data_IF_894896997773
#
_entry.id   IF_894896997773
#
_cell.length_a   1.000
_cell.length_b   1.000
_cell.length_c   1.000
_cell.angle_alpha   90.00
_cell.angle_beta   90.00
_cell.angle_gamma   90.00
#
_symmetry.space_group_name_H-M   'P 1'
#
loop_
_entity.id
_entity.type
_entity.pdbx_description
1 polymer ?
#
# COMPACT_ATOMS: atom_id res chain seq x y z
N UNK A 1 -16.44 -54.29 -35.09
CA UNK A 1 -15.77 -52.99 -36.25
C UNK A 1 -14.67 -52.18 -34.87
N UNK A 2 -13.66 -52.77 -34.70
CA UNK A 2 -12.49 -52.78 -35.48
C UNK A 2 -11.98 -51.67 -36.37
N UNK A 3 -11.10 -50.67 -35.76
CA UNK A 3 -9.58 -52.01 -35.77
C UNK A 3 -8.91 -51.22 -34.95
N UNK A 4 -7.72 -51.95 -34.23
CA UNK A 4 -6.71 -51.62 -33.24
C UNK A 4 -5.57 -51.54 -34.83
N UNK A 5 -4.13 -50.90 -34.08
CA UNK A 5 -2.60 -51.25 -34.68
C UNK A 5 -1.72 -50.46 -34.81
N UNK A 6 -1.00 -50.01 -34.04
CA UNK A 6 0.52 -50.52 -33.82
C UNK A 6 1.26 -49.90 -34.92
N UNK A 7 2.71 -48.71 -34.25
CA UNK A 7 4.14 -48.42 -35.55
C UNK A 7 4.69 -49.79 -35.93
N UNK A 8 5.74 -48.92 -36.74
CA UNK A 8 6.54 -48.70 -37.33
C UNK A 8 7.59 -48.17 -37.56
N UNK A 9 9.07 -48.68 -36.95
CA UNK A 9 10.33 -47.83 -37.68
C UNK A 9 11.37 -48.17 -38.57
N UNK A 10 12.46 -47.45 -38.96
CA UNK A 10 13.57 -47.35 -40.28
C UNK A 10 13.39 -47.31 -41.34
N UNK A 11 14.30 -46.83 -42.24
CA UNK A 11 16.03 -46.56 -41.96
C UNK A 11 16.41 -45.71 -43.23
N UNK A 12 17.80 -45.52 -43.31
CA UNK A 12 18.90 -44.99 -43.67
C UNK A 12 19.49 -45.17 -45.04
N UNK A 13 20.11 -45.20 -45.70
CA UNK A 13 21.07 -43.39 -45.48
C UNK A 13 21.75 -43.07 -47.19
N UNK A 14 23.01 -42.26 -47.22
CA UNK A 14 23.74 -41.66 -47.88
C UNK A 14 23.76 -41.30 -49.24
N UNK A 15 24.89 -39.97 -49.36
CA UNK A 15 26.11 -40.00 -49.48
C UNK A 15 26.61 -38.64 -49.79
N UNK A 16 27.87 -39.01 -49.76
CA UNK A 16 29.37 -37.59 -49.69
C UNK A 16 29.89 -36.89 -50.54
N UNK A 17 30.27 -36.01 -50.07
CA UNK A 17 31.27 -35.29 -51.40
C UNK A 17 32.48 -34.67 -50.74
N UNK A 18 33.43 -34.84 -50.92
CA UNK A 18 34.96 -34.08 -50.24
C UNK A 18 35.16 -33.53 -51.80
N UNK A 19 35.62 -31.82 -50.96
CA UNK A 19 36.86 -31.38 -51.55
C UNK A 19 37.67 -29.89 -50.98
N UNK A 20 38.47 -29.92 -50.41
CA UNK A 20 39.59 -28.79 -50.04
C UNK A 20 40.70 -28.71 -51.39
N UNK A 21 41.47 -27.63 -51.25
CA UNK A 21 41.92 -26.48 -51.11
C UNK A 21 42.49 -25.27 -52.02
N UNK A 22 41.97 -24.08 -51.42
CA UNK A 22 43.30 -23.49 -52.20
C UNK A 22 43.47 -22.10 -51.04
N UNK A 23 44.38 -21.64 -51.05
CA UNK A 23 44.91 -20.18 -50.28
C UNK A 23 45.27 -19.19 -51.66
N UNK A 24 45.14 -18.19 -50.82
CA UNK A 24 45.37 -16.69 -51.61
C UNK A 24 45.42 -15.85 -50.21
N UNK A 25 46.08 -14.93 -50.31
CA UNK A 25 46.82 -13.84 -49.51
C UNK A 25 46.57 -12.59 -49.22
N UNK A 26 46.31 -12.13 -47.62
CA UNK A 26 46.64 -10.48 -47.47
C UNK A 26 45.80 -9.82 -48.04
N UNK A 27 45.12 -9.05 -47.57
CA UNK A 27 45.39 -6.83 -47.82
C UNK A 27 44.35 -6.79 -46.79
N UNK A 28 44.74 -5.97 -45.75
CA UNK A 28 43.89 -5.23 -45.07
C UNK A 28 43.03 -3.74 -45.12
N UNK A 29 41.99 -3.43 -45.00
CA UNK A 29 41.99 -2.32 -44.37
C UNK A 29 41.16 -2.24 -43.12
N UNK A 30 41.89 -1.58 -42.33
CA UNK A 30 41.02 0.25 -41.20
C UNK A 30 39.82 -0.07 -40.19
N UNK A 31 40.30 -0.62 -39.21
CA UNK A 31 39.15 -0.60 -37.88
C UNK A 31 39.17 0.67 -37.53
N UNK A 32 38.56 1.75 -37.44
CA UNK A 32 38.16 2.65 -36.64
C UNK A 32 38.04 2.48 -35.06
N UNK A 33 39.07 2.60 -34.11
CA UNK A 33 38.54 2.29 -32.78
C UNK A 33 37.59 3.61 -32.38
N UNK A 34 36.56 3.60 -31.68
CA UNK A 34 35.91 4.26 -30.81
C UNK A 34 36.24 3.97 -29.33
N UNK A 35 36.68 4.91 -28.70
CA UNK A 35 37.33 4.61 -27.43
C UNK A 35 35.68 4.72 -26.11
N UNK A 36 35.42 3.36 -25.59
CA UNK A 36 34.52 2.98 -24.70
C UNK A 36 35.25 4.37 -23.25
N UNK A 37 34.57 4.93 -22.67
CA UNK A 37 34.68 5.82 -21.62
C UNK A 37 34.57 5.15 -20.45
N UNK A 38 34.82 3.93 -20.12
CA UNK A 38 34.76 3.55 -18.55
C UNK A 38 35.40 4.85 -17.57
N UNK A 39 34.30 5.56 -16.91
CA UNK A 39 34.32 6.36 -15.48
C UNK A 39 34.41 5.36 -14.31
N UNK A 40 36.34 4.96 -14.60
CA UNK A 40 36.17 4.56 -12.78
C UNK A 40 36.13 5.84 -11.85
N UNK A 41 34.54 5.57 -11.03
CA UNK A 41 34.19 6.53 -10.08
C UNK A 41 35.79 6.49 -8.53
N UNK A 42 36.44 7.49 -8.94
CA UNK A 42 37.51 7.57 -7.55
C UNK A 42 36.82 8.06 -6.55
N UNK A 43 36.52 7.47 -5.10
CA UNK A 43 36.00 7.79 -4.24
C UNK A 43 37.20 8.15 -3.34
N UNK A 44 36.95 9.86 -3.79
CA UNK A 44 38.18 10.97 -3.08
C UNK A 44 38.26 10.87 -1.06
N UNK A 45 38.81 9.58 -0.67
CA UNK A 45 38.81 10.38 0.84
C UNK A 45 39.10 11.93 1.20
N UNK A 46 38.36 12.60 1.79
CA UNK A 46 38.15 13.41 2.77
C UNK A 46 37.62 13.49 3.70
N UNK A 47 37.77 12.80 4.96
CA UNK A 47 37.71 13.23 6.17
C UNK A 47 37.58 14.66 7.04
N UNK A 48 37.10 15.29 7.14
CA UNK A 48 37.01 16.63 7.88
C UNK A 48 35.63 16.43 8.66
N UNK A 49 36.03 15.88 10.10
CA UNK A 49 35.08 16.26 11.22
C UNK A 49 34.98 17.97 11.49
N UNK A 50 33.79 17.66 12.02
CA UNK A 50 32.96 18.78 12.60
C UNK A 50 31.98 18.31 13.56
N UNK A 51 31.88 18.56 15.10
CA UNK A 51 31.12 18.04 15.66
C UNK A 51 30.17 18.77 15.80
N UNK A 52 28.94 18.38 15.29
CA UNK A 52 27.54 18.47 15.59
C UNK A 52 27.01 18.48 17.38
N UNK A 53 27.35 19.26 18.12
CA UNK A 53 26.36 19.63 19.27
C UNK A 53 25.19 19.64 19.19
N UNK A 54 24.69 18.43 19.95
CA UNK A 54 23.31 19.01 20.82
C UNK A 54 22.43 19.12 20.14
N UNK A 55 20.93 19.00 20.11
CA UNK A 55 19.84 19.68 20.57
C UNK A 55 18.96 19.62 19.10
N UNK A 56 18.36 18.63 18.99
CA UNK A 56 17.06 18.02 18.56
C UNK A 56 15.95 18.54 19.45
N UNK A 57 15.76 19.23 19.88
CA UNK A 57 14.32 19.80 21.29
C UNK A 57 13.12 19.56 20.38
N UNK A 58 12.85 18.66 20.14
CA UNK A 58 11.11 18.09 19.33
C UNK A 58 10.64 19.39 19.64
N UNK A 59 10.29 20.08 19.03
CA UNK A 59 9.39 21.44 18.91
C UNK A 59 7.87 20.98 18.42
N UNK A 60 7.02 20.29 19.37
CA UNK A 60 6.10 20.22 19.08
C UNK A 60 5.39 21.84 18.46
N UNK A 61 4.80 22.36 17.77
CA UNK A 61 3.76 23.25 17.77
C UNK A 61 3.26 22.48 16.46
N UNK A 62 1.72 22.74 17.02
CA UNK A 62 0.84 22.28 16.55
C UNK A 62 0.41 23.12 15.13
N UNK A 63 0.65 22.88 14.23
CA UNK A 63 0.09 23.42 13.00
C UNK A 63 -1.83 22.90 12.80
N UNK A 64 -2.40 23.92 13.07
CA UNK A 64 -3.89 23.19 13.01
C UNK A 64 -4.16 22.62 11.50
N UNK A 65 -4.25 21.32 11.56
CA UNK A 65 -4.67 21.15 10.50
C UNK A 65 -6.00 20.97 9.59
N UNK A 66 -6.36 22.06 8.61
CA UNK A 66 -7.92 22.45 8.47
C UNK A 66 -7.14 22.15 7.18
N UNK A 67 -7.66 20.55 6.66
CA UNK A 67 -7.71 19.93 5.48
C UNK A 67 -9.13 20.04 6.32
N UNK A 68 -9.60 20.71 3.77
CA UNK A 68 -11.03 20.83 4.16
C UNK A 68 -11.76 19.58 3.91
N UNK A 69 -13.06 19.52 4.45
CA UNK A 69 -14.22 18.47 4.51
C UNK A 69 -14.63 17.60 3.38
N UNK A 70 -13.75 17.99 2.46
CA UNK A 70 -14.50 17.96 0.77
C UNK A 70 -14.11 16.27 0.39
N UNK A 71 -13.13 15.59 0.86
CA UNK A 71 -12.77 14.71 0.15
C UNK A 71 -13.79 13.51 0.93
N UNK A 72 -14.72 13.29 1.73
CA UNK A 72 -15.13 12.32 2.26
C UNK A 72 -16.93 12.99 2.48
N UNK A 73 -17.40 13.76 1.61
CA UNK A 73 -18.43 14.50 2.12
C UNK A 73 -19.91 13.97 1.52
N UNK A 74 -19.64 12.87 0.82
CA UNK A 74 -20.93 12.11 0.88
C UNK A 74 -21.40 10.76 1.81
N UNK A 75 -20.09 10.06 2.23
CA UNK A 75 -19.78 8.99 3.79
C UNK A 75 -20.15 9.92 5.03
N UNK A 76 -19.80 11.20 4.89
CA UNK A 76 -20.06 11.94 6.24
C UNK A 76 -21.54 12.69 6.57
N UNK A 77 -22.13 12.72 5.18
CA UNK A 77 -23.72 13.09 4.83
C UNK A 77 -24.70 11.90 5.29
N UNK A 78 -24.02 11.19 4.71
CA UNK A 78 -25.14 10.00 5.39
C UNK A 78 -25.18 9.30 6.75
N UNK A 79 -24.14 9.14 7.14
CA UNK A 79 -24.00 9.10 8.43
C UNK A 79 -24.53 9.80 9.40
N UNK A 80 -24.01 11.49 9.29
CA UNK A 80 -25.12 12.51 9.62
C UNK A 80 -26.25 12.15 10.03
N UNK A 81 -26.69 11.78 8.60
CA UNK A 81 -28.20 11.59 8.98
C UNK A 81 -28.74 10.65 10.19
N UNK A 82 -28.11 9.52 10.13
CA UNK A 82 -28.26 8.20 11.22
C UNK A 82 -28.36 8.52 12.44
N UNK A 83 -27.14 9.97 13.04
CA UNK A 83 -27.21 10.14 14.19
C UNK A 83 -27.94 11.18 14.43
N UNK A 84 -28.38 11.97 13.51
CA UNK A 84 -29.83 13.09 13.66
C UNK A 84 -30.80 12.65 14.29
N UNK A 85 -31.48 11.16 13.95
CA UNK A 85 -32.68 10.31 14.42
C UNK A 85 -32.33 9.87 15.45
N UNK A 86 -31.34 10.03 15.92
CA UNK A 86 -30.97 9.79 17.65
C UNK A 86 -31.49 10.92 18.63
N UNK A 87 -31.65 12.19 18.37
CA UNK A 87 -31.66 12.99 18.76
C UNK A 87 -32.85 13.10 19.59
N UNK A 88 -32.43 13.03 20.96
CA UNK A 88 -34.10 13.15 21.93
C UNK A 88 -34.58 11.73 22.44
N UNK A 89 -33.41 10.68 21.82
CA UNK A 89 -33.89 9.09 21.91
C UNK A 89 -32.59 9.37 23.82
N UNK A 90 -33.45 8.33 24.14
CA UNK A 90 -32.61 7.94 26.04
C UNK A 90 -32.07 7.01 25.31
N UNK A 91 -32.02 6.11 24.90
CA UNK A 91 -31.94 4.26 25.14
C UNK A 91 -31.28 3.72 23.75
N UNK A 92 -30.12 3.53 23.23
CA UNK A 92 -30.46 2.64 21.85
C UNK A 92 -31.02 1.09 22.07
N UNK A 93 -32.12 0.87 21.58
CA UNK A 93 -33.11 -0.41 21.59
C UNK A 93 -33.19 -1.00 20.17
N UNK A 94 -33.77 -1.89 20.03
CA UNK A 94 -34.02 -2.65 18.76
C UNK A 94 -34.70 -1.38 17.72
N UNK A 95 -35.70 -1.36 18.60
CA UNK A 95 -36.79 -0.52 17.77
C UNK A 95 -36.04 1.38 17.03
N UNK A 96 -35.01 1.84 17.88
CA UNK A 96 -34.60 2.93 18.01
C UNK A 96 -33.08 2.99 16.84
N UNK A 97 -32.68 1.82 16.66
CA UNK A 97 -31.62 1.70 15.98
C UNK A 97 -31.73 1.54 14.71
N UNK A 98 -32.96 0.95 13.87
CA UNK A 98 -33.42 0.03 12.83
C UNK A 98 -33.02 1.18 11.98
N UNK A 99 -33.40 2.23 11.96
CA UNK A 99 -33.31 3.68 10.64
C UNK A 99 -31.94 4.31 11.09
N UNK A 100 -31.27 4.10 11.85
CA UNK A 100 -29.79 4.64 11.81
C UNK A 100 -28.77 3.93 11.18
N UNK A 101 -29.12 2.52 11.40
CA UNK A 101 -28.83 1.28 10.65
C UNK A 101 -29.00 1.34 9.26
N UNK A 102 -30.06 1.70 8.82
CA UNK A 102 -31.13 1.83 7.12
C UNK A 102 -29.72 3.18 6.47
N UNK A 103 -29.51 4.36 7.30
CA UNK A 103 -29.05 4.98 7.00
C UNK A 103 -27.41 5.10 6.25
N UNK A 104 -26.53 4.43 7.21
CA UNK A 104 -25.34 3.84 7.57
C UNK A 104 -25.11 2.67 5.93
N UNK A 105 -25.73 1.85 6.27
CA UNK A 105 -25.67 0.65 5.52
C UNK A 105 -25.50 1.23 3.82
N UNK A 106 -26.68 2.51 3.69
CA UNK A 106 -26.93 3.59 2.38
C UNK A 106 -25.29 4.16 1.93
N UNK A 107 -25.22 4.75 3.19
CA UNK A 107 -23.82 6.02 2.80
C UNK A 107 -22.43 5.09 2.45
N UNK A 108 -22.78 3.65 3.25
CA UNK A 108 -21.30 2.96 2.64
C UNK A 108 -21.36 2.20 1.33
N UNK A 109 -23.18 1.93 0.89
CA UNK A 109 -23.32 1.45 -0.44
C UNK A 109 -22.86 2.86 -1.45
N UNK A 110 -23.65 3.74 -0.96
CA UNK A 110 -23.30 5.01 -2.10
C UNK A 110 -21.29 5.44 -1.89
N UNK A 111 -20.69 5.14 -1.02
CA UNK A 111 -19.53 5.17 -0.99
C UNK A 111 -18.36 3.83 -1.81
N UNK A 112 -19.10 3.48 -2.70
CA UNK A 112 -18.54 2.09 -3.10
C UNK A 112 -18.18 1.45 -2.89
N UNK A 113 -18.60 0.80 -1.32
CA UNK A 113 -18.13 -0.52 -0.33
C UNK A 113 -19.07 -1.55 -0.64
N UNK A 114 -18.25 -2.64 -0.86
CA UNK A 114 -18.79 -3.68 -1.07
C UNK A 114 -19.83 -4.02 0.16
N UNK A 115 -20.85 -4.99 -1.12
CA UNK A 115 -22.31 -5.19 -0.22
C UNK A 115 -21.60 -6.50 0.91
N UNK A 116 -20.73 -7.15 0.69
CA UNK A 116 -20.41 -7.80 1.65
C UNK A 116 -19.97 -7.14 2.67
N UNK A 117 -19.06 -6.72 2.43
CA UNK A 117 -18.16 -5.82 3.82
C UNK A 117 -19.60 -4.94 4.28
N UNK A 118 -20.25 -4.45 3.70
CA UNK A 118 -21.53 -3.28 4.50
C UNK A 118 -22.51 -4.13 5.38
N UNK A 119 -22.68 -5.42 4.97
CA UNK A 119 -23.32 -6.24 5.86
C UNK A 119 -22.88 -6.69 7.56
N UNK A 120 -21.21 -7.24 6.75
CA UNK A 120 -20.66 -7.46 8.29
C UNK A 120 -20.69 -6.54 9.18
N UNK A 121 -20.10 -4.96 8.34
CA UNK A 121 -20.21 -3.60 8.97
C UNK A 121 -21.58 -3.68 9.96
N UNK A 122 -22.34 -3.19 9.07
CA UNK A 122 -23.72 -2.97 9.80
C UNK A 122 -24.39 -4.18 11.03
N UNK A 123 -23.96 -5.56 10.97
CA UNK A 123 -24.27 -6.37 11.71
C UNK A 123 -23.48 -6.07 12.96
N UNK A 124 -22.34 -6.03 12.96
CA UNK A 124 -21.10 -5.84 14.08
C UNK A 124 -21.59 -4.63 14.61
N UNK A 125 -22.41 -3.63 14.38
CA UNK A 125 -22.01 -1.79 14.49
C UNK A 125 -23.75 -2.02 15.47
N UNK A 126 -24.73 -2.87 15.09
CA UNK A 126 -25.99 -3.44 15.43
C UNK A 126 -25.76 -4.50 17.08
N UNK A 127 -25.26 -5.12 16.84
CA UNK A 127 -24.78 -6.20 18.06
C UNK A 127 -24.17 -5.25 19.21
N UNK A 128 -22.81 -4.19 18.99
CA UNK A 128 -22.61 -3.74 19.85
C UNK A 128 -23.52 -2.77 20.19
N UNK A 129 -24.05 -2.00 19.24
CA UNK A 129 -25.32 -1.00 19.81
C UNK A 129 -26.57 -1.36 20.87
N UNK A 130 -26.71 -2.42 20.99
CA UNK A 130 -27.65 -3.23 21.33
C UNK A 130 -27.32 -4.07 22.66
N UNK A 131 -25.75 -4.27 22.33
CA UNK A 131 -25.49 -4.79 23.58
C UNK A 131 -24.22 -3.71 24.67
N UNK A 132 -24.57 -2.58 24.33
CA UNK A 132 -23.73 -1.10 25.49
C UNK A 132 -24.30 -1.17 26.33
N UNK A 133 -23.63 -0.94 27.36
CA UNK A 133 -24.44 -0.55 28.52
C UNK A 133 -24.48 0.95 28.71
N UNK A 134 -25.67 1.36 28.97
CA UNK A 134 -26.12 2.90 29.07
C UNK A 134 -25.04 4.06 29.74
N UNK A 135 -23.88 4.41 29.28
CA UNK A 135 -23.10 4.87 30.00
C UNK A 135 -23.74 6.29 30.90
N UNK A 136 -23.50 6.58 31.67
CA UNK A 136 -23.91 7.53 32.21
C UNK A 136 -23.39 8.80 31.90
N UNK A 137 -24.05 9.97 31.91
CA UNK A 137 -23.72 11.43 30.75
C UNK A 137 -23.25 11.16 29.36
N UNK A 138 -23.01 10.07 28.94
CA UNK A 138 -23.30 9.96 27.00
C UNK A 138 -24.31 9.71 26.75
N UNK A 139 -24.58 10.36 25.51
CA UNK A 139 -25.90 10.83 25.01
C UNK A 139 -25.90 9.50 23.74
N UNK A 140 -27.56 8.95 23.41
CA UNK A 140 -27.58 7.52 22.72
C UNK A 140 -26.62 7.86 21.06
N UNK A 141 -26.67 9.12 20.85
CA UNK A 141 -25.93 9.17 19.27
C UNK A 141 -24.57 9.36 19.49
N UNK A 142 -23.71 9.67 20.60
CA UNK A 142 -22.61 10.47 20.70
C UNK A 142 -21.63 8.31 21.10
N UNK A 143 -22.41 7.65 21.31
CA UNK A 143 -22.64 6.30 21.66
C UNK A 143 -21.87 5.40 20.20
N UNK A 144 -23.35 6.08 19.55
CA UNK A 144 -23.55 4.88 18.24
C UNK A 144 -22.12 6.00 16.94
N UNK A 145 -22.06 7.03 17.53
CA UNK A 145 -20.44 7.88 16.81
C UNK A 145 -19.43 7.12 17.09
N UNK A 146 -19.16 6.25 18.59
CA UNK A 146 -18.24 5.44 18.80
C UNK A 146 -18.00 4.46 18.68
N UNK A 147 -19.39 3.63 18.21
CA UNK A 147 -19.21 2.22 18.11
C UNK A 147 -18.82 2.18 16.42
N UNK A 148 -19.47 3.33 15.54
CA UNK A 148 -19.32 3.11 14.18
C UNK A 148 -17.77 3.92 14.10
N UNK A 149 -17.19 4.18 14.97
CA UNK A 149 -15.80 4.97 14.90
C UNK A 149 -14.79 3.56 15.28
N UNK A 150 -15.20 3.22 16.16
CA UNK A 150 -14.33 1.65 16.45
C UNK A 150 -14.34 0.87 15.53
N UNK A 151 -15.40 0.43 14.97
CA UNK A 151 -15.67 -0.55 13.69
C UNK A 151 -15.03 -0.41 12.11
N UNK A 152 -15.29 1.42 11.77
CA UNK A 152 -14.41 1.70 10.92
C UNK A 152 -12.69 2.02 11.54
N UNK A 153 -12.44 1.88 12.50
CA UNK A 153 -10.83 1.60 12.91
C UNK A 153 -10.58 0.31 12.52
N UNK A 154 -11.24 -0.41 13.04
CA UNK A 154 -10.87 -1.99 12.85
C UNK A 154 -11.18 -2.18 11.33
N UNK A 155 -12.07 -1.89 10.66
CA UNK A 155 -12.14 -2.66 9.39
C UNK A 155 -11.10 -1.75 8.17
N UNK A 156 -10.36 -0.57 8.88
CA UNK A 156 -9.32 -0.02 8.22
C UNK A 156 -7.85 -0.63 8.76
N UNK A 157 -7.75 -1.73 9.77
CA UNK A 157 -6.54 -2.90 9.90
C UNK A 157 -6.10 -2.50 11.65
N UNK A 158 -7.12 -1.65 12.27
CA UNK A 158 -6.44 -1.17 13.54
C UNK A 158 -5.77 -0.35 13.64
N UNK A 159 -3.98 -0.80 14.07
CA UNK A 159 -3.14 -0.24 13.98
C UNK A 159 -2.54 0.58 13.43
N UNK A 160 -1.84 1.15 13.27
CA UNK A 160 -0.64 1.57 12.64
C UNK A 160 0.26 0.17 12.12
N UNK A 161 0.93 0.58 10.61
CA UNK A 161 2.11 -0.66 10.35
C UNK A 161 3.00 0.08 9.98
N UNK A 162 4.36 0.53 10.13
CA UNK A 162 5.52 1.14 9.63
C UNK A 162 6.30 0.11 8.65
N UNK A 163 7.13 0.70 8.16
CA UNK A 163 8.28 -0.11 7.41
C UNK A 163 9.08 -0.91 8.25
N UNK A 164 9.46 -1.99 7.70
CA UNK A 164 11.00 -2.61 8.85
C UNK A 164 12.02 -1.53 7.96
N UNK A 165 12.71 -0.37 9.22
CA UNK A 165 14.54 -0.21 8.62
C UNK A 165 15.40 -0.77 9.03
N UNK A 166 16.44 -0.21 8.45
CA UNK A 166 18.09 -0.61 9.31
C UNK A 166 18.15 -0.63 10.74
N UNK A 167 18.49 -1.27 11.05
CA UNK A 167 18.67 -1.66 12.80
C UNK A 167 19.42 -0.40 13.32
N UNK A 168 20.38 0.11 12.55
CA UNK A 168 21.35 0.79 12.69
C UNK A 168 21.92 1.71 11.39
N UNK A 169 22.02 3.13 11.53
CA UNK A 169 22.50 4.24 10.40
C UNK A 169 21.08 4.23 9.64
N UNK A 170 21.39 5.64 8.58
CA UNK A 170 20.42 5.79 7.89
C UNK A 170 20.68 4.74 6.58
N UNK A 171 18.58 4.59 6.43
CA UNK A 171 19.05 3.22 5.58
C UNK A 171 19.23 3.63 3.87
N UNK A 172 20.27 3.25 3.14
CA UNK A 172 20.68 4.03 2.00
C UNK A 172 19.35 2.63 1.16
N UNK A 173 18.61 3.55 0.48
CA UNK A 173 17.93 3.06 -0.32
C UNK A 173 18.08 2.55 -1.92
N UNK A 174 18.00 1.61 -2.86
CA UNK A 174 18.38 1.75 -4.36
C UNK A 174 17.03 1.46 -4.85
N UNK A 175 16.61 2.25 -6.05
CA UNK A 175 15.75 2.38 -6.52
C UNK A 175 16.19 1.70 -8.11
N UNK A 176 14.96 0.71 -8.30
CA UNK A 176 15.23 -0.44 -9.88
C UNK A 176 14.12 -0.29 -10.30
N UNK A 177 13.80 0.36 -11.33
CA UNK A 177 12.77 0.10 -12.22
C UNK A 177 13.18 -1.28 -13.54
N UNK A 178 11.73 -2.03 -13.94
CA UNK A 178 11.94 -3.25 -14.17
C UNK A 178 11.99 -3.19 -16.01
N UNK A 179 11.13 -2.14 -16.56
CA UNK A 179 10.42 -1.99 -18.06
C UNK A 179 9.77 -0.62 -18.02
N UNK A 180 10.41 0.39 -17.65
CA UNK A 180 9.24 1.73 -18.85
C UNK A 180 10.47 2.56 -18.88
N UNK A 181 10.74 2.70 -20.12
CA UNK A 181 11.42 3.28 -21.01
C UNK A 181 11.30 5.24 -20.46
N UNK A 182 10.07 5.33 -20.36
CA UNK A 182 9.92 6.53 -20.21
C UNK A 182 9.94 6.77 -18.32
N UNK A 183 10.17 6.09 -17.63
CA UNK A 183 10.03 6.26 -16.00
C UNK A 183 11.33 6.11 -15.56
N UNK A 184 12.45 5.24 -16.29
CA UNK A 184 14.04 5.40 -16.01
C UNK A 184 14.24 6.84 -15.55
N UNK A 185 14.30 7.67 -16.48
CA UNK A 185 14.91 8.86 -16.27
C UNK A 185 13.47 10.03 -15.59
N UNK A 186 12.28 9.73 -15.51
CA UNK A 186 11.61 10.46 -13.94
C UNK A 186 12.26 9.50 -12.60
N UNK A 187 12.51 8.24 -12.03
CA UNK A 187 13.06 7.85 -11.33
C UNK A 187 14.60 8.40 -11.32
N UNK A 188 15.31 8.21 -12.21
CA UNK A 188 16.51 9.21 -12.39
C UNK A 188 16.69 10.42 -11.53
N UNK A 189 16.16 11.89 -12.39
CA UNK A 189 15.79 13.02 -11.63
C UNK A 189 15.05 12.69 -10.68
N UNK A 190 14.06 12.19 -9.61
CA UNK A 190 13.39 11.81 -8.35
C UNK A 190 15.03 11.67 -7.45
N UNK A 191 15.50 10.70 -8.10
CA UNK A 191 16.47 10.09 -7.18
C UNK A 191 17.72 10.70 -7.16
N UNK A 192 18.08 11.63 -7.56
CA UNK A 192 18.80 12.81 -7.58
C UNK A 192 18.57 13.62 -6.83
N UNK A 193 17.01 14.23 -6.83
CA UNK A 193 16.29 15.56 -6.00
C UNK A 193 16.25 15.12 -4.74
N UNK A 194 16.45 13.30 -4.05
CA UNK A 194 16.43 13.09 -2.87
C UNK A 194 18.06 12.53 -2.18
N UNK A 195 18.70 12.37 -3.72
CA UNK A 195 20.28 11.89 -2.88
C UNK A 195 20.44 10.84 -2.73
N UNK A 196 19.16 9.85 -3.55
CA UNK A 196 19.18 7.92 -3.46
C UNK A 196 19.74 7.73 -5.49
N UNK A 197 20.48 6.89 -4.84
CA UNK A 197 21.14 6.43 -5.57
C UNK A 197 20.23 5.28 -6.81
N UNK A 198 20.01 5.42 -8.31
CA UNK A 198 19.22 4.74 -8.68
C UNK A 198 20.20 3.45 -9.75
N UNK A 199 19.45 2.36 -9.75
CA UNK A 199 20.20 1.32 -10.91
C UNK A 199 19.43 0.66 -12.36
N UNK A 200 19.60 1.20 -13.03
CA UNK A 200 19.32 0.41 -14.05
C UNK A 200 20.48 0.33 -14.85
N UNK A 201 19.47 -1.39 -15.90
CA UNK A 201 20.18 -2.10 -17.01
C UNK A 201 19.63 -1.65 -18.13
N UNK A 202 18.79 -0.31 -18.12
CA UNK A 202 17.98 -0.16 -19.22
C UNK A 202 17.17 -1.29 -19.67
N UNK A 203 16.26 -1.79 -21.02
CA UNK A 203 15.38 -2.34 -21.85
C UNK A 203 15.66 -3.19 -22.39
N UNK A 204 16.52 -4.44 -22.08
CA UNK A 204 17.38 -5.05 -22.47
C UNK A 204 16.98 -6.64 -21.88
N UNK A 205 17.39 -6.42 -20.83
CA UNK A 205 17.19 -7.35 -19.51
C UNK A 205 15.87 -7.62 -18.69
N UNK A 206 16.02 -8.99 -18.29
CA UNK A 206 14.70 -9.39 -17.59
C UNK A 206 14.16 -9.04 -15.95
N UNK A 207 12.81 -8.50 -15.66
CA UNK A 207 13.03 -7.95 -14.62
C UNK A 207 13.70 -8.49 -13.50
N UNK A 208 13.32 -10.15 -13.51
CA UNK A 208 14.28 -10.84 -12.40
C UNK A 208 15.46 -10.68 -12.21
N UNK A 209 16.04 -10.49 -13.61
CA UNK A 209 17.87 -10.51 -13.47
C UNK A 209 18.11 -9.44 -13.07
N UNK A 210 17.32 -7.81 -13.91
CA UNK A 210 17.80 -6.74 -13.24
C UNK A 210 17.10 -6.76 -11.87
N UNK A 211 16.32 -7.20 -11.27
CA UNK A 211 16.78 -6.78 -9.72
C UNK A 211 17.10 -7.38 -8.99
N UNK A 212 18.09 -8.92 -9.32
CA UNK A 212 19.27 -9.82 -8.84
C UNK A 212 19.93 -9.30 -8.79
N UNK A 213 20.65 -8.28 -9.98
CA UNK A 213 21.86 -7.20 -10.01
C UNK A 213 21.87 -6.34 -9.12
N UNK A 214 20.61 -5.39 -9.17
CA UNK A 214 20.48 -4.40 -8.02
C UNK A 214 20.55 -4.94 -6.56
N UNK A 215 20.50 -5.91 -5.97
CA UNK A 215 20.69 -6.36 -5.21
C UNK A 215 22.13 -6.98 -4.49
N UNK A 216 22.55 -7.57 -5.80
CA UNK A 216 24.26 -7.43 -6.19
C UNK A 216 25.22 -5.99 -5.86
N UNK A 217 24.46 -5.18 -6.42
CA UNK A 217 25.09 -3.80 -6.90
C UNK A 217 24.87 -3.30 -5.01
N UNK A 218 24.06 -3.17 -4.77
CA UNK A 218 23.25 -3.04 -2.83
C UNK A 218 24.15 -3.51 -2.55
N UNK A 219 24.43 -4.82 -2.10
CA UNK A 219 25.73 -5.55 -1.76
C UNK A 219 26.69 -5.33 -1.28
N UNK A 220 27.56 -4.63 -3.09
CA UNK A 220 28.71 -4.02 -2.76
C UNK A 220 28.84 -2.90 -2.54
N UNK A 221 27.98 -2.23 -2.49
CA UNK A 221 27.87 -0.45 -2.18
C UNK A 221 27.36 -0.60 -0.44
N UNK A 222 26.90 -1.53 0.07
CA UNK A 222 26.35 -1.56 1.27
C UNK A 222 25.49 -0.66 1.79
N UNK A 223 24.06 -0.99 0.83
CA UNK A 223 22.98 -0.23 0.82
C UNK A 223 22.12 -1.30 1.39
N UNK A 224 21.34 -0.67 2.40
CA UNK A 224 20.31 -1.52 3.38
C UNK A 224 19.24 -1.87 2.83
N UNK A 225 18.63 -1.34 1.82
CA UNK A 225 17.52 -1.37 1.36
C UNK A 225 17.41 -1.01 0.08
N UNK A 226 16.07 -1.23 -1.03
CA UNK A 226 15.98 -1.58 -2.31
C UNK A 226 14.84 -1.63 -2.14
N UNK A 227 14.12 -0.51 -3.21
CA UNK A 227 12.81 -0.12 -3.59
C UNK A 227 13.15 -0.53 -4.78
N UNK A 228 12.24 -1.35 -5.46
CA UNK A 228 11.94 -2.26 -6.71
C UNK A 228 10.74 -1.33 -7.36
N UNK A 229 10.67 -0.92 -7.82
CA UNK A 229 9.73 -0.30 -8.90
C UNK A 229 9.18 -0.84 -10.12
N UNK A 230 8.13 -1.50 -10.09
CA UNK A 230 7.42 -2.69 -11.06
C UNK A 230 6.82 -1.95 -11.66
N UNK A 231 6.27 -2.46 -13.17
CA UNK A 231 5.94 -1.96 -14.19
C UNK A 231 4.00 -1.96 -13.11
N UNK A 232 3.88 -0.75 -13.48
CA UNK A 232 2.11 -0.82 -13.38
C UNK A 232 0.94 -0.68 -14.52
N UNK A 233 0.05 -1.49 -13.95
CA UNK A 233 -1.01 -1.33 -14.61
C UNK A 233 -2.38 -1.57 -13.60
N UNK A 234 -3.51 -0.73 -14.28
CA UNK A 234 -4.49 -0.37 -13.98
C UNK A 234 -5.61 -1.93 -13.96
N UNK A 235 -5.58 -3.28 -14.75
CA UNK A 235 -5.60 -4.18 -14.88
C UNK A 235 -4.87 -5.67 -14.71
N UNK A 236 -4.97 -6.03 -14.52
CA UNK A 236 -4.25 -7.71 -13.57
C UNK A 236 -4.05 -8.33 -15.67
N UNK A 237 -2.91 -7.99 -15.93
CA UNK A 237 -2.64 -8.51 -17.06
C UNK A 237 -1.68 -10.29 -16.34
N UNK A 238 -1.72 -11.78 -17.13
CA UNK A 238 -1.28 -13.00 -16.89
C UNK A 238 0.40 -12.72 -16.79
N UNK A 239 0.38 -11.74 -18.18
CA UNK A 239 1.97 -12.11 -18.42
C UNK A 239 2.89 -10.86 -17.17
N UNK A 240 2.18 -10.00 -16.36
CA UNK A 240 2.96 -9.07 -15.83
C UNK A 240 2.93 -10.16 -14.45
N UNK A 241 1.93 -10.69 -13.63
CA UNK A 241 1.67 -11.57 -12.89
C UNK A 241 2.78 -13.05 -12.70
N UNK A 242 3.20 -13.09 -13.96
CA UNK A 242 4.45 -14.08 -14.30
C UNK A 242 6.06 -13.76 -14.12
N UNK A 243 6.08 -12.67 -14.03
CA UNK A 243 7.39 -11.73 -14.27
C UNK A 243 7.46 -10.91 -12.99
N UNK A 244 6.22 -11.18 -11.95
CA UNK A 244 6.52 -10.83 -10.77
C UNK A 244 6.81 -12.06 -9.59
N UNK A 245 6.05 -13.18 -10.39
CA UNK A 245 6.62 -14.03 -9.36
C UNK A 245 7.75 -14.68 -10.02
N UNK A 246 8.60 -14.47 -10.85
CA UNK A 246 10.01 -14.65 -11.33
C UNK A 246 10.78 -13.87 -10.35
N UNK A 247 10.51 -12.22 -10.59
CA UNK A 247 11.24 -11.49 -9.85
C UNK A 247 11.21 -11.94 -8.06
N UNK A 248 9.70 -12.16 -7.61
CA UNK A 248 9.64 -12.71 -5.99
C UNK A 248 10.68 -13.81 -6.10
N UNK A 249 10.62 -14.94 -6.90
CA UNK A 249 11.43 -15.94 -6.61
C UNK A 249 12.95 -15.74 -6.85
N UNK A 250 13.56 -14.75 -7.27
CA UNK A 250 14.96 -14.15 -6.92
C UNK A 250 15.35 -13.77 -6.39
N UNK A 251 14.44 -13.11 -5.50
CA UNK A 251 15.09 -11.96 -4.67
C UNK A 251 14.30 -12.10 -3.50
N UNK A 252 13.24 -12.95 -3.42
CA UNK A 252 12.82 -13.00 -1.99
C UNK A 252 12.04 -11.65 -1.15
N UNK A 253 11.51 -10.76 -1.09
CA UNK A 253 11.35 -9.25 -0.58
C UNK A 253 10.94 -9.65 0.33
N UNK A 254 11.56 -8.58 1.83
CA UNK A 254 10.73 -8.88 2.94
C UNK A 254 9.23 -8.24 3.05
N UNK A 255 8.78 -7.22 1.94
CA UNK A 255 7.67 -6.25 1.85
C UNK A 255 7.96 -6.30 0.63
N UNK A 256 6.14 -6.79 0.12
CA UNK A 256 5.10 -6.60 -1.49
C UNK A 256 4.25 -5.25 -0.95
N UNK A 257 4.13 -4.06 -1.24
CA UNK A 257 3.22 -3.15 -1.05
C UNK A 257 2.69 -3.08 -2.66
N UNK A 258 1.22 -2.95 -2.55
CA UNK A 258 0.40 -2.79 -3.56
C UNK A 258 0.33 -1.48 -3.51
N UNK A 259 0.30 -0.83 -4.39
CA UNK A 259 -0.53 0.70 -4.25
C UNK A 259 -1.40 0.66 -5.28
N UNK A 260 -2.61 0.89 -4.72
CA UNK A 260 -4.08 1.43 -5.02
C UNK A 260 -4.53 2.33 -4.98
N UNK A 261 -5.01 3.22 -6.18
CA UNK A 261 -6.18 4.20 -6.26
C UNK A 261 -7.34 4.32 -5.52
N UNK A 262 -7.34 5.70 -4.40
CA UNK A 262 -8.57 5.59 -3.28
C UNK A 262 -9.73 5.86 -3.61
N UNK A 263 -9.55 6.49 -4.98
CA UNK A 263 -11.21 6.64 -5.69
C UNK A 263 -11.44 5.33 -6.42
N UNK A 264 -10.80 4.13 -6.43
CA UNK A 264 -11.53 2.27 -6.96
C UNK A 264 -12.01 2.21 -5.85
N UNK A 265 -13.05 2.42 -6.07
CA UNK A 265 -14.03 1.34 -4.69
C UNK A 265 -13.68 0.13 -4.40
N UNK A 266 -14.96 -0.43 -5.57
CA UNK A 266 -14.97 -1.90 -5.55
C UNK A 266 -13.59 -2.60 -6.45
N UNK A 267 -13.54 -2.20 -7.55
CA UNK A 267 -12.44 -2.10 -8.14
C UNK A 267 -11.41 -2.63 -7.62
N UNK A 268 -10.33 -2.04 -6.83
CA UNK A 268 -9.46 -2.16 -6.02
C UNK A 268 -10.41 -3.76 -4.62
N UNK A 269 -11.48 -3.63 -4.62
CA UNK A 269 -11.28 -4.98 -3.56
C UNK A 269 -10.99 -6.69 -4.50
N UNK A 270 -10.97 -6.42 -5.93
CA UNK A 270 -10.75 -7.60 -6.93
C UNK A 270 -9.20 -7.46 -7.12
N UNK A 271 -9.48 -6.09 -7.44
CA UNK A 271 -7.42 -6.19 -7.64
C UNK A 271 -6.21 -6.85 -6.16
N UNK A 272 -6.84 -6.18 -5.19
CA UNK A 272 -6.33 -6.46 -4.04
C UNK A 272 -5.96 -7.75 -3.83
N UNK A 273 -7.37 -8.72 -3.76
CA UNK A 273 -7.51 -10.05 -3.93
C UNK A 273 -6.74 -10.87 -4.88
N UNK A 274 -6.80 -10.56 -6.53
CA UNK A 274 -6.09 -11.78 -6.78
C UNK A 274 -4.61 -11.11 -6.83
N UNK A 275 -4.03 -9.79 -6.53
CA UNK A 275 -2.74 -9.77 -6.48
C UNK A 275 -2.61 -10.30 -5.14
N UNK A 276 -2.77 -10.49 -4.33
CA UNK A 276 -2.72 -11.50 -2.85
C UNK A 276 -2.66 -12.87 -3.02
N UNK A 277 -4.03 -13.50 -3.54
CA UNK A 277 -3.79 -14.66 -3.75
C UNK A 277 -2.30 -14.98 -4.89
N UNK A 278 -2.25 -14.55 -6.00
CA UNK A 278 -1.67 -14.58 -6.70
C UNK A 278 0.37 -14.29 -6.29
N UNK A 279 0.43 -13.09 -5.94
CA UNK A 279 1.97 -12.75 -5.62
C UNK A 279 1.46 -12.66 -3.90
N UNK A 280 1.14 -12.58 -3.20
CA UNK A 280 1.04 -12.08 -1.54
C UNK A 280 1.67 -11.44 -1.41
N UNK A 281 0.76 -10.06 -0.89
CA UNK A 281 1.21 -8.66 -0.10
C UNK A 281 1.46 -8.77 1.24
N UNK A 282 2.27 -8.05 1.63
CA UNK A 282 2.46 -7.20 2.91
C UNK A 282 2.09 -6.13 3.66
N UNK A 283 1.21 -5.20 2.75
CA UNK A 283 0.55 -3.83 3.00
C UNK A 283 0.64 -3.24 1.68
N UNK A 284 -0.36 -2.38 1.93
CA UNK A 284 -0.38 -1.63 0.61
C UNK A 284 -0.36 -0.17 0.71
N UNK A 285 -0.21 0.85 -0.41
CA UNK A 285 -0.09 2.00 -0.20
C UNK A 285 -2.09 2.46 -1.15
N UNK A 286 -2.37 3.73 -0.24
CA UNK A 286 -3.74 4.11 -1.10
C UNK A 286 -3.12 5.57 -1.43
N UNK A 287 -3.19 6.17 -3.44
CA UNK A 287 -3.11 7.04 -3.55
C UNK A 287 -4.11 8.21 -4.25
N UNK A 288 -4.03 8.93 -4.14
CA UNK A 288 -5.15 9.90 -4.64
C UNK A 288 -6.11 10.18 -3.67
N UNK A 289 -5.95 10.54 -1.90
CA UNK A 289 -6.44 10.53 -1.18
C UNK A 289 -7.48 11.91 -1.07
N UNK A 290 -6.52 13.24 -1.81
CA UNK A 290 -6.87 14.11 -1.68
C UNK A 290 -8.23 14.45 -3.16
N UNK A 291 -8.20 13.40 -3.65
CA UNK A 291 -9.40 13.40 -5.12
C UNK A 291 -10.66 13.29 -4.24
N UNK A 292 -11.96 13.50 -4.95
CA UNK A 292 -13.39 13.07 -4.86
C UNK A 292 -13.81 11.51 -4.34
N UNK A 293 -12.79 10.98 -3.55
CA UNK A 293 -12.81 9.83 -3.36
C UNK A 293 -13.74 9.55 -2.35
N UNK A 294 -14.34 8.55 -2.44
CA UNK A 294 -15.75 8.35 -1.84
C UNK A 294 -14.93 6.85 -0.85
N UNK A 295 -13.85 6.81 -0.26
CA UNK A 295 -13.26 6.17 0.87
C UNK A 295 -13.69 4.72 0.97
N UNK A 296 -13.71 4.20 0.07
CA UNK A 296 -14.36 2.37 -0.22
C UNK A 296 -13.40 1.67 -0.26
N UNK A 297 -12.15 2.52 -1.27
CA UNK A 297 -11.24 1.33 -1.55
C UNK A 297 -10.35 1.11 -0.28
N UNK A 298 -10.30 1.84 1.28
CA UNK A 298 -9.55 2.08 2.07
C UNK A 298 -10.27 1.02 3.26
N UNK A 299 -11.49 1.38 2.73
CA UNK A 299 -12.62 0.12 3.49
C UNK A 299 -12.54 -1.51 2.97
N UNK A 300 -11.81 -1.63 1.51
CA UNK A 300 -11.89 -2.93 1.01
C UNK A 300 -10.65 -3.85 0.96
N UNK A 301 -9.29 -2.67 1.18
CA UNK A 301 -7.80 -3.64 1.17
C UNK A 301 -7.77 -4.25 2.12
N UNK A 302 -8.16 -3.72 3.48
CA UNK A 302 -7.69 -4.58 4.42
C UNK A 302 -8.99 -5.99 4.74
N UNK A 303 -10.20 -5.51 4.30
CA UNK A 303 -11.14 -6.39 4.46
C UNK A 303 -10.68 -7.67 3.40
N UNK A 304 -10.19 -8.12 1.84
CA UNK A 304 -10.26 -8.86 1.20
C UNK A 304 -8.86 -9.20 1.59
N UNK A 305 -7.59 -8.28 1.76
CA UNK A 305 -6.43 -9.18 1.96
C UNK A 305 -6.18 -9.64 3.55
N UNK A 306 -6.45 -8.99 4.57
CA UNK A 306 -6.23 -8.81 5.86
C UNK A 306 -4.79 -8.46 6.00
N UNK A 307 -4.21 -7.39 4.97
CA UNK A 307 -2.83 -6.82 5.10
C UNK A 307 -3.29 -4.96 5.95
N UNK A 308 -2.28 -4.62 6.21
CA UNK A 308 -2.52 -3.36 6.38
C UNK A 308 -2.50 -2.40 5.22
N UNK A 309 -2.83 -1.17 5.41
CA UNK A 309 -2.50 0.07 4.62
C UNK A 309 -0.85 0.57 5.44
N UNK A 310 -0.18 0.95 4.96
CA UNK A 310 1.19 1.36 5.50
C UNK A 310 1.42 2.63 5.12
N UNK A 311 0.83 3.68 3.88
CA UNK A 311 1.06 5.09 3.56
C UNK A 311 -0.04 5.18 2.75
N UNK A 312 -0.51 6.77 2.82
CA UNK A 312 -1.46 7.31 2.06
C UNK A 312 -0.59 8.80 1.09
N UNK A 313 -1.08 8.34 0.05
CA UNK A 313 -0.67 9.66 -0.93
C UNK A 313 -2.18 10.68 -1.15
N UNK A 314 -1.66 11.86 -0.47
CA UNK A 314 -2.94 13.02 -0.76
C UNK A 314 -2.39 13.67 -1.79
N UNK A 315 -1.59 13.70 -2.59
CA UNK A 315 -1.04 14.40 -3.90
C UNK A 315 0.32 14.14 -4.48
N UNK A 316 0.59 15.17 -5.48
CA UNK A 316 1.81 14.58 -6.57
C UNK A 316 3.64 15.30 -5.95
N UNK A 317 3.12 15.29 -4.98
CA UNK A 317 4.45 16.04 -4.08
C UNK A 317 5.15 14.79 -3.15
N UNK A 318 6.16 14.91 -3.01
CA UNK A 318 6.85 13.94 -2.12
C UNK A 318 6.56 14.08 -0.74
N UNK A 319 6.41 15.22 -0.47
CA UNK A 319 5.60 15.65 0.86
C UNK A 319 4.22 15.45 1.38
N UNK A 320 3.27 14.79 0.11
CA UNK A 320 2.17 14.23 0.19
C UNK A 320 1.93 12.44 0.58
N UNK A 321 2.83 12.43 0.54
CA UNK A 321 3.26 10.49 0.75
C UNK A 321 3.09 10.68 2.54
N UNK A 322 2.14 10.41 3.32
CA UNK A 322 2.33 10.14 4.67
C UNK A 322 1.52 8.58 5.15
N UNK A 323 1.92 8.19 6.28
CA UNK A 323 1.85 7.56 7.07
C UNK A 323 0.24 7.27 7.13
N UNK A 324 -0.15 6.03 7.08
CA UNK A 324 -1.70 6.09 7.17
C UNK A 324 -2.13 5.39 8.73
N UNK A 325 -3.16 6.18 9.49
CA UNK A 325 -3.49 6.16 10.70
C UNK A 325 -4.78 5.74 10.44
N UNK A 326 -5.94 4.80 11.10
CA UNK A 326 -6.44 3.90 10.42
C UNK A 326 -7.80 5.25 11.52
N UNK A 327 -7.27 5.30 13.05
CA UNK A 327 -8.26 6.44 13.62
C UNK A 327 -7.85 7.42 13.14
N UNK A 328 -7.41 8.23 12.66
CA UNK A 328 -7.00 9.68 12.04
C UNK A 328 -8.40 9.77 10.62
N UNK A 329 -8.31 8.61 10.50
CA UNK A 329 -9.15 8.26 8.80
C UNK A 329 -10.53 8.20 9.69
N UNK A 330 -10.80 7.78 10.10
CA UNK A 330 -12.10 7.38 10.87
C UNK A 330 -12.51 8.44 11.33
N UNK A 331 -12.09 9.03 12.11
CA UNK A 331 -12.25 10.67 12.48
C UNK A 331 -12.29 11.51 11.55
N UNK A 332 -11.96 11.75 10.30
CA UNK A 332 -11.83 12.32 9.24
C UNK A 332 -13.84 11.86 8.22
N UNK A 333 -13.62 10.75 8.28
CA UNK A 333 -14.87 9.83 7.70
C UNK A 333 -16.20 10.52 8.73
N UNK A 334 -16.09 10.40 9.98
CA UNK A 334 -16.88 11.05 11.00
C UNK A 334 -17.31 12.34 10.88
N UNK A 335 -16.79 12.98 10.81
CA UNK A 335 -16.28 14.75 10.71
C UNK A 335 -16.52 15.15 12.25
N UNK A 336 -16.46 14.41 13.06
CA UNK A 336 -16.89 14.63 14.66
C UNK A 336 -15.58 14.50 15.66
N UNK A 337 -14.16 14.71 15.47
CA UNK A 337 -12.87 14.42 16.12
C UNK A 337 -13.59 14.71 17.43
N UNK A 338 -13.96 16.19 17.98
CA UNK A 338 -14.49 16.19 19.10
C UNK A 338 -15.43 15.60 19.90
N UNK A 339 -16.18 14.77 19.38
CA UNK A 339 -17.09 14.11 20.00
C UNK A 339 -16.62 13.26 20.70
N UNK A 340 -15.86 12.21 20.07
CA UNK A 340 -15.11 11.15 19.65
C UNK A 340 -14.24 11.14 21.61
N UNK A 341 -13.44 12.44 21.66
CA UNK A 341 -12.81 12.50 22.82
C UNK A 341 -13.29 13.01 23.91
N UNK A 342 -14.88 13.44 24.35
CA UNK A 342 -15.64 13.29 25.10
C UNK A 342 -16.31 12.08 25.36
N UNK A 343 -16.66 11.02 24.46
CA UNK A 343 -17.02 9.74 25.08
C UNK A 343 -16.13 9.33 25.50
N UNK A 344 -14.46 9.08 24.67
CA UNK A 344 -13.36 8.66 25.43
C UNK A 344 -13.17 9.17 26.97
N UNK A 345 -13.18 10.13 27.33
CA UNK A 345 -12.96 10.82 28.75
C UNK A 345 -13.90 10.28 29.79
N UNK A 346 -15.32 10.41 29.18
CA UNK A 346 -16.58 9.68 29.90
C UNK A 346 -16.69 8.39 30.34
N UNK A 347 -16.22 7.72 29.29
CA UNK A 347 -15.66 6.21 29.56
C UNK A 347 -14.70 5.90 30.60
N UNK A 348 -13.48 6.68 30.45
CA UNK A 348 -12.51 6.67 31.50
C UNK A 348 -13.05 7.25 32.67
N UNK A 349 -13.49 8.20 32.72
CA UNK A 349 -14.20 8.32 34.76
C UNK A 349 -14.79 7.20 35.16
N UNK A 350 -15.74 6.95 34.45
CA UNK A 350 -16.54 5.52 35.04
C UNK A 350 -16.12 4.05 34.89
N UNK A 351 -14.66 3.99 34.13
CA UNK A 351 -13.76 3.04 34.34
C UNK A 351 -13.02 2.84 35.40
N UNK A 352 -12.75 3.79 35.75
CA UNK A 352 -11.66 4.54 37.10
C UNK A 352 -12.64 4.18 38.24
N UNK A 353 -14.06 4.56 38.33
CA UNK A 353 -15.21 4.71 39.21
C UNK A 353 -15.24 3.18 39.48
N UNK A 354 -15.77 2.60 38.72
CA UNK A 354 -15.61 0.85 38.48
C UNK A 354 -14.72 0.35 39.45
N UNK A 355 -13.28 0.50 38.68
CA UNK A 355 -11.89 0.03 39.26
C UNK A 355 -11.86 0.40 40.77
N UNK A 356 -12.14 1.26 41.50
CA UNK A 356 -12.25 1.80 42.44
C UNK A 356 -13.00 1.20 43.55
N UNK A 357 -14.27 0.99 43.36
CA UNK A 357 -15.49 0.11 43.88
C UNK A 357 -15.45 -1.64 43.80
N UNK A 358 -14.07 -1.87 42.79
CA UNK A 358 -13.83 -3.57 42.89
C UNK A 358 -12.90 -3.96 44.20
N UNK A 359 -12.10 -2.63 44.30
CA UNK A 359 -10.42 -2.75 44.92
C UNK A 359 -11.11 -1.90 46.33
N UNK A 360 -11.80 -1.19 46.75
CA UNK A 360 -12.72 -1.34 48.18
C UNK A 360 -13.65 -2.42 48.74
#
# INVERSE_FOLDING_TARGET
MEATTTLTLSSSPAAAARRSPTRATISHPHLRHYPVRTSRLSVAQSLASRPLSSGWRRRRRGSGLVVRAETFGQLTTGLESAWNKLRGVDVLTKETIVEPMRDIRRALLEADVSLPVVRRFVSSVGEKALGSDVIRGIRPEQQLVKIVHDELVQLMGGEESDLVFAKTGPTVILLADVYRPAAIDQLTVLGEQVGVPVYSEGTAAKPAEITKNAVEEAKRNNIDAIVVDTAGRLQIDKTMMVELKEVKKAVNPTEILLVVDAMTGQEAAALVTTFNIEIGISGAILTKLDGDSRGGAALSVKEVSGKPIKFVGRGERMEDLELFYPDRMAQRVLGMGDVLSFVEKAQEVVRQEWNCRRRS
#
